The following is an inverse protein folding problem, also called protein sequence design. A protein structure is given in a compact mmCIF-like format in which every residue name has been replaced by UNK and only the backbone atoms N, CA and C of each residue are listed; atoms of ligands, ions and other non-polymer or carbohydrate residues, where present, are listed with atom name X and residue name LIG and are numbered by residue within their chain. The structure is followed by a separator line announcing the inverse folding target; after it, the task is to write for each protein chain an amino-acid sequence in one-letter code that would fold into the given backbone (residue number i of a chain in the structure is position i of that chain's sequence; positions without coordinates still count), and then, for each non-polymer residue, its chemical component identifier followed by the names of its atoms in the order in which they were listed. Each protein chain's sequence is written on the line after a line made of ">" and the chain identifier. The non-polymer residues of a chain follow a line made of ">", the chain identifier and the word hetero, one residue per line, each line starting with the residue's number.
data_IF_107463115931
#
_entry.id   IF_107463115931
#
_cell.length_a   1.000
_cell.length_b   1.000
_cell.length_c   1.000
_cell.angle_alpha   90.00
_cell.angle_beta   90.00
_cell.angle_gamma   90.00
#
_symmetry.space_group_name_H-M   'P 1'
#
loop_
_entity.id
_entity.type
_entity.pdbx_description
1 polymer ?
#
# COMPACT_ATOMS: atom_id res chain seq x y z
N UNK A 1 0.34 -15.19 -14.86
CA UNK A 1 1.65 -14.11 -14.23
C UNK A 1 0.13 -12.93 -13.72
N UNK A 2 -0.43 -13.56 -12.28
CA UNK A 2 -1.19 -12.34 -11.83
C UNK A 2 -0.55 -12.32 -10.40
N UNK A 3 0.40 -11.87 -9.92
CA UNK A 3 0.88 -12.44 -8.78
C UNK A 3 1.64 -10.94 -8.53
N UNK A 4 1.14 -9.71 -9.25
CA UNK A 4 1.95 -8.90 -9.07
C UNK A 4 0.77 -7.36 -8.47
N UNK A 5 -0.41 -8.01 -8.89
CA UNK A 5 -1.64 -6.75 -8.64
C UNK A 5 -1.91 -6.75 -6.82
N UNK A 6 -1.91 -8.17 -6.28
CA UNK A 6 -2.00 -7.75 -4.78
C UNK A 6 -1.03 -6.86 -4.18
N UNK A 7 -0.14 -7.00 -4.48
CA UNK A 7 1.18 -6.11 -4.01
C UNK A 7 0.60 -4.73 -4.37
N UNK A 8 0.38 -4.83 -5.19
CA UNK A 8 -0.41 -2.93 -5.21
C UNK A 8 -1.24 -2.71 -4.25
N UNK A 9 -1.92 -3.35 -3.70
CA UNK A 9 -3.15 -3.10 -3.05
C UNK A 9 -3.04 -3.56 -1.55
N UNK A 10 -1.65 -3.96 -1.21
CA UNK A 10 -1.54 -4.05 0.12
C UNK A 10 -0.22 -3.25 0.57
N UNK A 11 -0.49 -2.69 1.96
CA UNK A 11 0.66 -1.95 2.13
C UNK A 11 2.31 -2.67 2.80
N UNK A 12 3.38 -2.08 1.82
CA UNK A 12 4.55 -2.28 2.11
C UNK A 12 4.83 -2.34 3.69
N UNK A 13 4.21 -2.19 4.77
CA UNK A 13 4.66 -1.82 5.99
C UNK A 13 3.58 -2.39 6.83
N UNK A 14 3.04 -3.20 7.25
CA UNK A 14 1.79 -3.75 7.39
C UNK A 14 1.69 -4.90 6.71
N UNK A 15 1.99 -5.03 5.69
CA UNK A 15 1.46 -6.33 4.51
C UNK A 15 0.07 -6.90 4.57
N UNK A 16 -0.98 -5.63 5.27
CA UNK A 16 -2.07 -6.18 5.16
C UNK A 16 -2.57 -5.00 3.68
N UNK A 17 -4.34 -4.98 3.79
CA UNK A 17 -5.37 -4.52 2.71
C UNK A 17 -4.74 -2.99 2.96
N UNK A 18 -4.38 -2.11 1.97
CA UNK A 18 -4.51 -0.57 2.18
C UNK A 18 -5.81 0.00 3.54
N UNK A 19 -5.89 0.02 4.26
CA UNK A 19 -6.44 1.04 4.94
C UNK A 19 -6.89 2.55 5.60
N UNK A 20 -7.34 3.28 4.55
CA UNK A 20 -6.87 4.56 4.39
C UNK A 20 -6.02 4.99 3.88
N UNK A 21 -5.67 4.88 2.67
CA UNK A 21 -4.71 4.80 1.57
C UNK A 21 -4.12 6.36 1.49
N UNK A 22 -2.83 7.05 2.01
CA UNK A 22 -2.39 7.88 1.84
C UNK A 22 -1.28 8.05 0.53
N UNK A 23 -1.38 8.69 -0.40
CA UNK A 23 -0.26 9.45 -1.40
C UNK A 23 0.56 10.33 -1.04
N UNK A 24 1.82 9.69 -0.67
CA UNK A 24 3.00 10.79 -0.64
C UNK A 24 3.52 11.05 -2.02
N UNK A 25 4.25 12.46 -1.93
CA UNK A 25 4.51 12.92 -2.99
C UNK A 25 5.65 12.30 -3.85
N UNK A 26 6.50 11.67 -3.65
CA UNK A 26 7.44 10.32 -4.36
C UNK A 26 6.14 9.13 -4.69
N UNK A 27 5.25 9.22 -4.84
CA UNK A 27 4.02 8.28 -5.51
C UNK A 27 4.52 6.98 -5.16
N UNK A 28 4.33 7.02 -3.69
CA UNK A 28 4.03 5.40 -2.74
C UNK A 28 2.67 5.72 -2.03
N UNK A 29 2.35 4.70 -1.92
CA UNK A 29 0.88 4.79 -1.39
C UNK A 29 1.11 3.87 0.08
N UNK A 30 0.50 4.19 1.19
CA UNK A 30 0.70 3.69 2.67
C UNK A 30 -0.76 3.54 3.48
N UNK A 31 -0.94 3.25 4.24
CA UNK A 31 -2.08 3.08 5.04
C UNK A 31 -1.87 4.24 6.09
N UNK A 32 -2.72 5.53 6.27
CA UNK A 32 -2.50 6.22 7.77
C UNK A 32 -1.81 5.98 8.64
N UNK A 33 -2.22 4.82 9.14
CA UNK A 33 -1.64 4.06 10.20
C UNK A 33 0.09 3.56 10.29
N UNK A 34 0.73 4.00 9.17
CA UNK A 34 1.71 3.12 8.85
C UNK A 34 2.72 4.11 8.37
N UNK A 35 2.47 5.17 7.84
CA UNK A 35 3.60 6.92 7.67
C UNK A 35 3.14 7.01 9.29
#
# INVERSE_FOLDING_TARGET
>A
MAQYLQAELSCPVCLNFFSCPISLSCKHVFCFNCI
#
